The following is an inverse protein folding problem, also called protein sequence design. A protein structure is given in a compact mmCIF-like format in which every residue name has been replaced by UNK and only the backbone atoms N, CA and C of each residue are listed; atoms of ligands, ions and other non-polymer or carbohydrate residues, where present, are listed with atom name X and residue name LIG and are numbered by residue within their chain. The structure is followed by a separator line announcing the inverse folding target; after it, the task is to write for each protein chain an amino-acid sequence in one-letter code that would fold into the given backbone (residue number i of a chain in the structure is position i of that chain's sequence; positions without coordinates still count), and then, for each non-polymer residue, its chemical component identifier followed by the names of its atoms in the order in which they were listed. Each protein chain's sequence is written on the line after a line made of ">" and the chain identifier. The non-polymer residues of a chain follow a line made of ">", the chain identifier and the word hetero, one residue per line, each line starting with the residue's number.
data_IF_591741582466
#
_entry.id   IF_591741582466
#
_cell.length_a   1.000
_cell.length_b   1.000
_cell.length_c   1.000
_cell.angle_alpha   90.00
_cell.angle_beta   90.00
_cell.angle_gamma   90.00
#
_symmetry.space_group_name_H-M   'P 1'
#
loop_
_entity.id
_entity.type
_entity.pdbx_description
1 polymer ?
#
# COMPACT_ATOMS: atom_id res chain seq x y z
N UNK A 1 -83.15 -35.99 14.97
CA UNK A 1 -82.92 -37.25 14.33
C UNK A 1 -81.63 -36.82 13.40
N UNK A 2 -80.41 -36.72 12.99
CA UNK A 2 -79.36 -37.04 12.21
C UNK A 2 -79.64 -37.28 10.82
N UNK A 3 -78.71 -36.53 10.26
CA UNK A 3 -77.69 -36.56 9.48
C UNK A 3 -77.69 -36.38 8.11
N UNK A 4 -76.99 -35.97 7.17
CA UNK A 4 -75.55 -36.27 7.14
C UNK A 4 -74.64 -35.20 6.05
N UNK A 5 -73.48 -34.66 6.39
CA UNK A 5 -72.59 -34.25 5.94
C UNK A 5 -72.08 -35.08 4.47
N UNK A 6 -71.69 -34.83 3.40
CA UNK A 6 -71.14 -35.23 2.34
C UNK A 6 -69.60 -34.67 2.08
N UNK A 7 -68.64 -34.79 2.46
CA UNK A 7 -67.67 -34.88 2.53
C UNK A 7 -66.93 -35.30 1.04
N UNK A 8 -66.52 -34.23 0.19
CA UNK A 8 -66.18 -34.85 -0.83
C UNK A 8 -64.27 -34.55 -1.20
N UNK A 9 -63.72 -35.21 -0.62
CA UNK A 9 -62.25 -35.59 -0.67
C UNK A 9 -61.56 -35.36 -1.89
N UNK A 10 -60.50 -34.53 -2.27
CA UNK A 10 -59.98 -34.17 -3.59
C UNK A 10 -59.04 -35.59 -3.92
N UNK A 11 -59.15 -35.70 -5.09
CA UNK A 11 -58.43 -36.83 -5.03
C UNK A 11 -56.84 -36.91 -5.65
N UNK A 12 -56.00 -38.14 -5.21
CA UNK A 12 -54.60 -38.14 -5.43
C UNK A 12 -53.95 -37.52 -6.58
N UNK A 13 -55.12 -36.95 -7.76
CA UNK A 13 -53.55 -36.90 -8.82
C UNK A 13 -53.43 -35.40 -9.02
N UNK A 14 -53.54 -34.06 -8.23
CA UNK A 14 -53.69 -32.96 -7.68
C UNK A 14 -52.17 -32.47 -7.74
N UNK A 15 -50.65 -33.40 -7.21
CA UNK A 15 -50.18 -33.67 -6.51
C UNK A 15 -48.75 -33.31 -7.24
N UNK A 16 -48.63 -33.78 -9.14
CA UNK A 16 -47.13 -34.01 -9.66
C UNK A 16 -47.04 -32.97 -10.84
N UNK A 17 -48.04 -31.80 -11.11
CA UNK A 17 -47.96 -30.84 -12.22
C UNK A 17 -47.65 -29.61 -11.89
N UNK A 18 -46.30 -29.63 -10.77
CA UNK A 18 -45.55 -28.18 -10.98
C UNK A 18 -44.88 -28.12 -12.17
N UNK A 19 -45.13 -27.27 -13.44
CA UNK A 19 -44.13 -27.15 -14.76
C UNK A 19 -42.94 -27.51 -14.82
N UNK A 20 -42.70 -28.25 -14.95
CA UNK A 20 -40.61 -28.52 -15.02
C UNK A 20 -39.63 -27.51 -15.60
N UNK A 21 -41.05 -26.77 -16.58
CA UNK A 21 -39.92 -25.35 -17.20
C UNK A 21 -39.66 -24.14 -15.94
N UNK A 22 -40.95 -23.85 -15.19
CA UNK A 22 -40.61 -22.56 -13.80
C UNK A 22 -39.49 -23.26 -13.00
N UNK A 23 -39.15 -24.60 -13.00
CA UNK A 23 -38.42 -25.18 -12.36
C UNK A 23 -36.54 -24.37 -12.87
N UNK A 24 -36.50 -24.91 -14.42
CA UNK A 24 -35.42 -24.66 -14.66
C UNK A 24 -35.48 -23.11 -15.43
N UNK A 25 -36.17 -22.42 -15.44
CA UNK A 25 -35.83 -21.02 -15.43
C UNK A 25 -35.79 -20.14 -14.52
N UNK A 26 -35.82 -20.93 -12.98
CA UNK A 26 -35.34 -20.54 -11.68
C UNK A 26 -33.79 -20.79 -11.41
N UNK A 27 -33.28 -21.96 -12.49
CA UNK A 27 -31.75 -23.06 -11.87
C UNK A 27 -30.94 -21.88 -13.02
N UNK A 28 -31.76 -21.80 -14.34
CA UNK A 28 -30.93 -20.23 -15.18
C UNK A 28 -30.82 -19.31 -14.84
N UNK A 29 -31.75 -18.74 -13.84
CA UNK A 29 -31.48 -17.30 -13.17
C UNK A 29 -30.36 -17.30 -12.33
N UNK A 30 -30.80 -18.39 -11.22
CA UNK A 30 -29.66 -18.73 -10.28
C UNK A 30 -27.96 -18.62 -10.88
N UNK A 31 -27.84 -19.53 -11.92
CA UNK A 31 -27.02 -19.55 -12.30
C UNK A 31 -26.29 -18.34 -13.19
N UNK A 32 -27.16 -17.66 -14.09
CA UNK A 32 -26.78 -16.44 -14.41
C UNK A 32 -26.74 -15.17 -13.44
N UNK A 33 -27.11 -15.10 -12.27
CA UNK A 33 -26.68 -14.88 -11.01
C UNK A 33 -25.16 -14.93 -10.51
N UNK A 34 -24.67 -16.26 -10.65
CA UNK A 34 -23.55 -16.37 -10.06
C UNK A 34 -22.29 -16.51 -11.28
N UNK A 35 -22.55 -16.67 -12.04
CA UNK A 35 -22.15 -16.03 -13.21
C UNK A 35 -21.61 -14.57 -13.23
N UNK A 36 -22.73 -13.79 -13.27
CA UNK A 36 -22.04 -12.70 -13.09
C UNK A 36 -21.76 -11.47 -11.43
N UNK A 37 -22.17 -12.54 -10.61
CA UNK A 37 -21.24 -12.34 -9.35
C UNK A 37 -19.74 -12.66 -9.59
N UNK A 38 -19.81 -14.31 -10.48
CA UNK A 38 -18.03 -14.45 -10.40
C UNK A 38 -17.20 -13.32 -11.48
N UNK A 39 -17.64 -13.24 -12.42
CA UNK A 39 -17.34 -11.86 -13.82
C UNK A 39 -16.91 -10.50 -12.78
N UNK A 40 -18.07 -10.11 -11.96
CA UNK A 40 -17.76 -8.94 -10.71
C UNK A 40 -16.45 -8.89 -10.07
N UNK A 41 -16.54 -10.42 -9.57
CA UNK A 41 -15.27 -11.02 -8.87
C UNK A 41 -13.93 -10.66 -9.53
N UNK A 42 -13.97 -11.39 -10.66
CA UNK A 42 -12.70 -11.36 -11.58
C UNK A 42 -12.11 -9.77 -12.30
N UNK A 43 -13.37 -9.02 -12.68
CA UNK A 43 -12.82 -7.63 -13.06
C UNK A 43 -12.46 -7.10 -11.68
N UNK A 44 -13.19 -6.94 -10.55
CA UNK A 44 -12.48 -6.15 -9.79
C UNK A 44 -11.11 -6.66 -9.17
N UNK A 45 -10.82 -8.33 -9.32
CA UNK A 45 -9.43 -8.56 -9.15
C UNK A 45 -8.81 -8.15 -10.23
N UNK A 46 -9.02 -8.42 -11.51
CA UNK A 46 -8.41 -7.71 -12.48
C UNK A 46 -8.30 -6.40 -12.03
N UNK A 47 -8.77 -5.00 -11.66
CA UNK A 47 -8.94 -4.28 -11.46
C UNK A 47 -7.62 -3.81 -10.47
N UNK A 48 -7.79 -4.59 -9.41
CA UNK A 48 -7.12 -4.77 -8.40
C UNK A 48 -5.86 -4.58 -8.61
N UNK A 49 -5.48 -5.94 -9.44
CA UNK A 49 -3.81 -6.04 -9.97
C UNK A 49 -3.65 -5.48 -11.52
N UNK A 50 -4.16 -4.12 -11.52
CA UNK A 50 -3.85 -3.38 -12.55
C UNK A 50 -3.85 -2.18 -11.64
N UNK A 51 -4.42 -1.89 -11.10
CA UNK A 51 -3.60 -0.73 -9.80
C UNK A 51 -2.79 -0.17 -9.11
N UNK A 52 -2.47 -2.19 -8.47
CA UNK A 52 -1.44 -2.59 -8.01
C UNK A 52 -0.05 -2.29 -9.12
N UNK A 53 -0.82 -2.69 -10.06
CA UNK A 53 0.92 -2.48 -11.56
C UNK A 53 0.79 -1.13 -11.79
N UNK A 54 0.23 -0.14 -11.65
CA UNK A 54 0.22 1.12 -11.99
C UNK A 54 0.99 1.90 -10.91
N UNK A 55 0.48 1.32 -9.61
CA UNK A 55 1.85 2.21 -8.34
C UNK A 55 3.03 1.48 -8.13
N UNK A 56 2.99 0.04 -9.16
CA UNK A 56 4.52 -0.74 -8.73
C UNK A 56 5.17 -0.24 -9.52
N UNK A 57 5.09 1.45 -9.78
CA UNK A 57 6.29 2.25 -10.50
C UNK A 57 6.65 3.19 -9.54
N UNK A 58 5.84 3.64 -8.63
CA UNK A 58 6.24 4.94 -7.81
C UNK A 58 6.18 4.54 -6.12
N UNK A 59 7.67 4.34 -5.92
CA UNK A 59 7.74 4.13 -4.36
C UNK A 59 8.48 5.76 -3.41
N UNK A 60 7.68 5.55 -2.63
CA UNK A 60 8.14 6.72 -1.18
C UNK A 60 8.27 5.83 -0.12
N UNK A 61 9.76 6.58 0.06
CA UNK A 61 10.10 6.22 1.71
C UNK A 61 10.57 7.49 2.29
N UNK A 62 10.00 7.67 3.63
CA UNK A 62 10.07 8.46 4.69
C UNK A 62 10.53 8.26 5.36
N UNK A 63 12.03 8.86 6.04
CA UNK A 63 12.74 8.97 7.20
C UNK A 63 11.60 9.27 8.46
N UNK A 64 12.63 9.22 9.64
CA UNK A 64 12.22 9.34 10.66
C UNK A 64 11.22 10.62 10.87
N UNK A 65 12.16 11.71 10.26
CA UNK A 65 11.94 13.25 10.55
C UNK A 65 10.79 13.83 10.32
N UNK A 66 10.38 12.79 8.95
CA UNK A 66 9.04 13.30 8.31
C UNK A 66 8.01 12.32 8.92
N UNK A 67 8.15 11.40 9.44
CA UNK A 67 7.31 10.54 9.97
C UNK A 67 6.76 11.40 11.65
N UNK A 68 8.01 12.11 12.38
CA UNK A 68 7.33 12.77 13.43
C UNK A 68 7.05 14.02 13.31
N UNK A 69 7.55 14.89 12.59
CA UNK A 69 7.37 16.01 11.91
C UNK A 69 6.08 16.55 11.15
N UNK A 70 5.67 15.80 9.78
CA UNK A 70 5.15 15.52 8.96
C UNK A 70 4.58 14.66 8.62
N UNK A 71 3.59 14.14 9.18
CA UNK A 71 2.64 13.12 9.46
C UNK A 71 1.23 13.29 9.17
N UNK A 72 1.19 14.35 8.83
CA UNK A 72 0.02 14.86 8.14
C UNK A 72 0.32 14.69 6.60
N UNK A 73 1.20 14.99 6.55
CA UNK A 73 1.44 15.04 4.91
C UNK A 73 1.72 13.55 4.57
N UNK A 74 1.90 12.73 5.02
CA UNK A 74 1.88 11.39 4.70
C UNK A 74 0.70 10.91 4.99
N UNK A 75 -0.34 11.24 5.92
CA UNK A 75 -1.88 10.60 5.76
C UNK A 75 -2.28 11.16 4.66
N UNK A 76 -2.51 12.42 4.22
CA UNK A 76 -2.97 13.10 2.70
C UNK A 76 -2.14 12.47 1.30
N UNK A 77 -0.84 11.73 1.45
CA UNK A 77 -0.27 11.06 0.69
C UNK A 77 -1.00 9.76 0.31
N UNK A 78 -1.13 9.46 1.57
CA UNK A 78 -2.12 8.14 1.24
C UNK A 78 -3.86 7.80 1.23
N UNK A 79 -4.14 9.22 1.31
CA UNK A 79 -5.80 9.32 0.93
C UNK A 79 -5.78 8.87 -0.89
N UNK A 80 -5.01 9.80 -1.50
CA UNK A 80 -4.93 9.58 -3.15
C UNK A 80 -4.10 7.90 -3.34
N UNK A 81 -4.61 7.01 -4.48
CA UNK A 81 -3.30 5.44 -4.65
C UNK A 81 -2.60 6.17 -5.59
N UNK A 82 -1.60 7.27 -5.36
CA UNK A 82 -0.64 7.60 -6.44
C UNK A 82 0.64 7.06 -6.15
N UNK A 83 1.34 6.77 -4.97
CA UNK A 83 2.36 6.00 -4.92
C UNK A 83 2.27 4.89 -3.69
N UNK A 84 3.48 3.83 -3.57
CA UNK A 84 3.62 2.80 -2.21
C UNK A 84 4.31 3.60 -1.21
N UNK A 85 4.07 3.45 -0.29
CA UNK A 85 4.60 4.57 0.98
C UNK A 85 5.40 2.97 1.44
N UNK A 86 7.07 3.20 1.46
CA UNK A 86 7.39 1.87 1.88
C UNK A 86 8.18 2.36 3.48
N UNK A 87 7.62 1.65 4.51
CA UNK A 87 8.31 2.47 5.45
C UNK A 87 9.98 1.82 6.32
N UNK A 88 10.99 2.34 5.89
CA UNK A 88 12.21 1.36 6.41
C UNK A 88 12.51 0.59 7.39
N UNK A 89 12.51 -0.42 7.95
CA UNK A 89 12.66 -0.95 9.48
C UNK A 89 13.78 0.12 10.14
N UNK A 90 14.50 0.55 9.52
CA UNK A 90 15.94 1.42 10.54
C UNK A 90 14.87 2.87 10.96
N UNK A 91 13.76 3.19 9.94
CA UNK A 91 13.44 3.65 10.66
C UNK A 91 12.02 4.13 11.63
N UNK A 92 11.51 2.59 12.21
CA UNK A 92 10.49 2.29 12.42
C UNK A 92 11.24 1.93 13.94
N UNK A 93 12.71 1.02 14.14
CA UNK A 93 13.15 0.95 15.41
C UNK A 93 13.99 2.62 15.47
N UNK A 94 14.48 3.44 14.85
CA UNK A 94 14.40 5.01 15.48
C UNK A 94 13.28 5.32 16.09
N UNK A 95 12.19 4.92 15.26
CA UNK A 95 11.28 5.86 16.21
C UNK A 95 10.51 4.93 17.13
N UNK A 96 11.04 3.84 17.61
CA UNK A 96 10.46 3.11 18.68
C UNK A 96 11.55 3.55 20.15
N UNK A 97 12.79 3.83 19.48
CA UNK A 97 13.58 4.14 20.38
C UNK A 97 13.26 5.29 20.95
N UNK A 98 12.79 6.13 20.17
CA UNK A 98 11.84 8.11 20.58
C UNK A 98 10.99 7.89 20.74
N UNK A 99 9.86 7.01 20.83
CA UNK A 99 8.74 7.09 21.73
C UNK A 99 8.41 7.77 23.27
N UNK A 100 9.16 7.41 23.76
CA UNK A 100 9.55 7.71 25.61
C UNK A 100 9.37 8.87 25.27
N UNK A 101 10.78 10.11 24.52
CA UNK A 101 11.34 11.67 24.93
C UNK A 101 10.00 12.41 23.38
N UNK A 102 9.82 11.91 22.35
CA UNK A 102 9.05 12.80 21.24
C UNK A 102 8.11 11.81 21.25
N UNK A 103 6.69 12.93 21.59
CA UNK A 103 5.39 12.93 21.34
C UNK A 103 5.30 12.45 19.64
N UNK A 104 6.04 13.25 18.66
CA UNK A 104 6.00 13.15 17.71
C UNK A 104 5.98 11.36 17.33
N UNK A 105 7.19 11.04 17.65
CA UNK A 105 7.36 9.54 17.60
C UNK A 105 6.59 8.54 17.99
N UNK A 106 6.01 9.20 19.01
CA UNK A 106 4.72 8.23 19.66
C UNK A 106 3.80 7.62 18.78
N UNK A 107 3.75 9.56 18.58
CA UNK A 107 1.80 9.25 17.28
C UNK A 107 2.00 8.72 16.14
N UNK A 108 3.23 8.47 15.59
CA UNK A 108 3.61 7.97 14.45
C UNK A 108 4.29 6.66 14.38
N UNK A 109 3.95 6.03 15.58
CA UNK A 109 4.54 4.81 16.04
C UNK A 109 3.13 4.26 16.15
N UNK A 110 2.26 4.92 16.69
CA UNK A 110 0.94 4.16 17.32
C UNK A 110 -0.12 4.31 15.78
N UNK A 111 0.03 5.20 15.07
CA UNK A 111 -0.35 5.43 13.73
C UNK A 111 0.20 3.96 12.84
N UNK A 112 1.11 4.26 12.85
CA UNK A 112 1.82 3.12 12.07
C UNK A 112 1.59 1.71 11.70
N UNK A 113 1.21 1.41 13.46
CA UNK A 113 0.56 -0.12 14.33
C UNK A 113 -1.04 0.20 13.75
N UNK A 114 -1.53 1.22 13.62
CA UNK A 114 -3.18 0.79 13.45
C UNK A 114 -2.88 0.49 12.30
N UNK A 115 -2.04 1.41 10.95
CA UNK A 115 -2.34 1.08 9.68
C UNK A 115 -1.46 0.27 9.16
N UNK A 116 -0.58 -0.81 10.23
CA UNK A 116 -0.37 -2.61 9.33
C UNK A 116 -1.49 -3.28 10.11
N UNK A 117 -2.06 -3.10 11.38
CA UNK A 117 -3.01 -3.94 11.42
C UNK A 117 -4.30 -3.93 10.73
N UNK A 118 -4.50 -3.15 10.14
CA UNK A 118 -6.17 -2.84 9.30
C UNK A 118 -5.58 -3.25 7.95
N UNK A 119 -4.08 -3.47 7.86
CA UNK A 119 -3.78 -3.13 6.52
C UNK A 119 -4.49 -2.14 5.33
N UNK A 120 -3.56 -1.38 4.58
CA UNK A 120 -3.58 -0.58 4.29
C UNK A 120 -2.82 -0.49 2.75
N UNK A 121 -3.54 -0.62 1.69
CA UNK A 121 -3.08 -1.25 0.14
C UNK A 121 -1.50 -0.70 -0.16
N UNK A 122 -1.94 0.96 0.07
CA UNK A 122 -0.52 1.68 -0.42
C UNK A 122 0.74 2.04 0.86
N UNK A 123 0.25 1.48 1.78
CA UNK A 123 1.43 1.74 3.10
C UNK A 123 2.03 0.33 3.86
N UNK A 124 3.43 0.11 3.51
CA UNK A 124 3.88 -1.19 4.50
C UNK A 124 5.12 -1.14 5.09
N UNK A 125 5.04 -2.25 6.07
CA UNK A 125 6.89 -2.04 6.20
C UNK A 125 7.63 -2.66 5.16
N UNK A 126 9.17 -2.38 5.55
CA UNK A 126 10.32 -3.21 4.08
C UNK A 126 10.10 -4.73 4.87
N UNK A 127 10.43 -5.19 4.11
CA UNK A 127 10.36 -6.78 4.40
C UNK A 127 12.16 -6.83 4.37
N UNK A 128 12.25 -8.19 5.16
CA UNK A 128 14.03 -8.32 5.69
C UNK A 128 14.61 -8.60 4.64
N UNK A 129 13.92 -8.91 3.00
CA UNK A 129 15.05 -9.10 2.48
C UNK A 129 14.92 -8.08 1.05
N UNK A 130 14.40 -6.80 1.52
CA UNK A 130 14.14 -5.76 0.77
C UNK A 130 15.26 -4.68 1.03
N UNK A 131 16.34 -5.12 1.06
CA UNK A 131 17.54 -4.25 1.09
C UNK A 131 19.23 -4.60 0.55
N UNK A 132 19.52 -3.70 -0.44
CA UNK A 132 20.94 -4.36 -1.18
C UNK A 132 22.02 -3.60 -0.77
N UNK A 133 23.03 -4.19 -0.30
CA UNK A 133 24.36 -3.32 -0.31
C UNK A 133 24.55 -2.37 -1.41
N UNK A 134 24.72 -1.07 -1.49
CA UNK A 134 25.51 -0.30 -2.26
C UNK A 134 26.78 -0.68 -3.08
N UNK A 135 26.91 -0.71 -4.42
CA UNK A 135 28.25 -1.31 -4.12
C UNK A 135 29.05 0.02 -4.41
N UNK A 136 30.58 -0.42 -4.69
CA UNK A 136 31.42 0.41 -4.53
C UNK A 136 31.57 1.64 -3.37
N UNK A 137 30.80 1.29 -2.16
CA UNK A 137 30.47 2.31 -0.89
C UNK A 137 31.03 1.52 -0.18
N UNK A 138 32.21 2.89 0.44
CA UNK A 138 32.51 2.44 1.85
C UNK A 138 31.95 2.42 3.12
N UNK A 139 31.23 1.37 3.79
CA UNK A 139 29.91 1.72 5.01
C UNK A 139 30.68 2.40 5.91
N UNK A 140 30.05 3.03 6.64
CA UNK A 140 30.31 3.97 8.36
C UNK A 140 30.54 2.71 9.31
N UNK A 141 31.12 3.13 10.23
CA UNK A 141 31.71 1.80 10.91
C UNK A 141 30.37 1.67 11.91
N UNK A 142 29.99 0.81 12.66
CA UNK A 142 28.90 1.00 13.43
C UNK A 142 28.74 1.77 14.84
N UNK A 143 29.78 1.89 15.12
CA UNK A 143 30.10 3.18 16.25
C UNK A 143 28.97 4.63 15.83
N UNK A 144 28.99 4.53 14.50
CA UNK A 144 28.31 5.74 14.17
C UNK A 144 27.01 5.72 13.86
N UNK A 145 26.09 6.05 14.58
CA UNK A 145 24.51 4.97 14.94
C UNK A 145 24.05 6.00 13.49
N UNK A 146 24.10 7.22 13.13
CA UNK A 146 23.10 8.32 12.24
C UNK A 146 23.78 8.07 11.07
N UNK A 147 25.00 7.47 10.42
CA UNK A 147 25.11 7.45 9.46
C UNK A 147 25.05 6.16 9.20
N UNK A 148 25.00 4.83 9.92
CA UNK A 148 25.19 3.19 9.68
C UNK A 148 23.19 3.24 9.87
N UNK A 149 22.28 4.03 9.92
CA UNK A 149 20.40 4.11 10.52
C UNK A 149 20.38 4.60 8.75
N UNK A 150 21.25 5.66 8.27
CA UNK A 150 20.75 6.35 6.77
C UNK A 150 21.45 5.24 5.73
N UNK A 151 22.15 4.55 5.84
CA UNK A 151 22.59 3.36 5.10
C UNK A 151 22.02 2.34 4.85
N UNK A 152 21.09 1.84 5.99
CA UNK A 152 20.38 1.23 6.06
C UNK A 152 18.86 1.70 5.45
N UNK A 153 18.66 2.68 5.61
CA UNK A 153 17.71 3.58 4.35
C UNK A 153 18.11 3.44 3.18
N UNK A 154 18.91 4.32 2.90
CA UNK A 154 19.57 4.00 1.75
C UNK A 154 19.43 2.55 0.52
N UNK A 155 20.17 1.80 1.38
CA UNK A 155 19.92 0.04 1.27
C UNK A 155 18.73 -0.24 0.68
N UNK A 156 17.34 -0.27 1.47
CA UNK A 156 15.91 -0.19 0.81
C UNK A 156 15.98 0.79 -0.11
N UNK A 157 16.10 1.70 -0.55
CA UNK A 157 16.05 2.78 -1.45
C UNK A 157 16.68 2.09 -2.71
N UNK A 158 17.57 1.42 -2.59
CA UNK A 158 18.43 0.61 -3.43
C UNK A 158 17.96 -0.76 -4.07
N UNK A 159 17.28 -1.61 -3.37
CA UNK A 159 16.80 -2.83 -3.56
C UNK A 159 15.45 -2.27 -4.18
N UNK A 160 14.83 -1.40 -3.54
CA UNK A 160 13.46 -0.84 -4.60
C UNK A 160 14.11 -0.26 -5.52
N UNK A 161 14.84 0.60 -5.83
CA UNK A 161 15.16 1.17 -7.51
C UNK A 161 15.33 -0.33 -8.56
N UNK A 162 16.13 -0.99 -7.95
CA UNK A 162 16.52 -2.56 -8.81
C UNK A 162 15.39 -3.05 -9.18
N UNK A 163 14.21 -3.27 -8.38
CA UNK A 163 13.61 -3.64 -8.81
C UNK A 163 12.33 -2.69 -9.44
N UNK A 164 12.23 -1.49 -9.73
CA UNK A 164 11.41 -0.51 -10.22
C UNK A 164 12.17 -1.02 -11.44
N UNK A 165 13.58 -1.14 -12.19
CA UNK A 165 14.21 -0.94 -13.34
C UNK A 165 13.83 -2.39 -13.70
N UNK A 166 13.52 -3.66 -13.18
CA UNK A 166 13.58 -5.18 -13.86
C UNK A 166 12.30 -5.06 -14.19
N UNK A 167 11.16 -4.24 -13.60
CA UNK A 167 10.02 -4.39 -13.94
C UNK A 167 9.56 -3.20 -15.17
N UNK A 168 10.45 -2.37 -15.12
CA UNK A 168 10.18 -0.87 -16.18
C UNK A 168 9.95 -1.02 -17.69
N UNK A 169 10.17 -2.56 -18.15
CA UNK A 169 9.45 -2.44 -19.63
C UNK A 169 8.52 -2.37 -19.95
N UNK A 170 7.21 -1.65 -18.87
CA UNK A 170 6.09 -0.82 -19.34
C UNK A 170 6.03 0.25 -18.87
N UNK A 171 6.66 1.08 -18.10
CA UNK A 171 6.28 2.03 -17.25
C UNK A 171 7.79 3.09 -17.37
N UNK A 172 7.71 4.31 -18.25
CA UNK A 172 8.89 4.80 -17.96
C UNK A 172 8.79 6.25 -17.09
N UNK A 173 7.73 6.01 -16.05
CA UNK A 173 8.00 6.79 -15.19
C UNK A 173 7.93 6.58 -13.41
N UNK A 174 8.50 5.10 -13.63
CA UNK A 174 8.82 4.55 -12.46
C UNK A 174 10.15 4.93 -11.63
N UNK A 175 9.76 5.45 -10.36
CA UNK A 175 11.05 6.21 -9.34
C UNK A 175 10.71 6.35 -7.77
N UNK A 176 12.03 5.91 -7.06
CA UNK A 176 11.90 5.74 -5.78
C UNK A 176 12.39 6.96 -5.16
N UNK A 177 11.22 7.97 -4.28
CA UNK A 177 12.04 8.62 -3.82
C UNK A 177 11.76 8.82 -2.17
N UNK A 178 13.03 9.16 -1.77
CA UNK A 178 13.56 9.29 -0.29
C UNK A 178 12.75 10.42 -0.11
N UNK A 179 11.89 10.93 1.27
CA UNK A 179 11.48 11.76 1.62
C UNK A 179 12.14 12.10 3.37
N UNK A 180 12.91 13.23 3.36
CA UNK A 180 13.66 14.00 4.70
C UNK A 180 12.40 14.90 5.08
N UNK A 181 12.31 15.60 6.42
CA UNK A 181 12.18 16.99 6.81
C UNK A 181 13.63 17.60 6.66
N UNK A 182 14.63 17.19 6.86
CA UNK A 182 15.98 17.89 7.17
C UNK A 182 16.65 18.39 6.28
N UNK A 183 17.03 19.43 5.87
CA UNK A 183 17.43 20.10 4.48
C UNK A 183 18.84 19.71 4.41
N UNK A 184 19.46 19.85 5.43
CA UNK A 184 20.75 19.60 5.48
C UNK A 184 20.98 19.12 7.32
N UNK A 185 21.67 17.96 7.40
CA UNK A 185 21.99 17.91 9.02
C UNK A 185 23.61 18.77 9.05
N UNK A 186 23.06 19.20 10.14
CA UNK A 186 24.18 20.19 10.45
C UNK A 186 25.58 19.48 10.61
N UNK A 187 25.74 18.48 10.83
CA UNK A 187 27.07 17.66 11.33
C UNK A 187 27.02 16.12 10.96
N UNK A 188 26.88 16.27 9.42
CA UNK A 188 26.82 15.02 8.63
C UNK A 188 28.22 14.38 8.28
N UNK A 189 29.11 13.50 8.14
CA UNK A 189 29.74 12.80 7.86
C UNK A 189 30.44 13.21 6.91
N UNK A 190 28.98 12.59 6.43
CA UNK A 190 28.92 12.10 4.10
C UNK A 190 27.90 12.74 3.84
N UNK A 191 27.22 12.68 2.75
CA UNK A 191 26.44 13.52 1.86
C UNK A 191 25.05 12.48 1.48
N UNK A 192 24.57 12.99 2.03
CA UNK A 192 22.74 12.38 1.85
C UNK A 192 22.23 12.16 0.88
N UNK A 193 22.59 13.25 0.22
CA UNK A 193 21.85 13.84 -1.41
C UNK A 193 22.53 12.38 -2.12
N UNK A 194 24.24 12.87 -2.46
CA UNK A 194 24.54 11.66 -3.19
C UNK A 194 24.74 10.40 -2.39
N UNK A 195 24.85 9.85 -1.35
CA UNK A 195 24.53 8.56 -1.63
C UNK A 195 23.21 7.92 -1.74
N UNK A 196 21.54 8.66 -1.63
CA UNK A 196 20.84 8.35 -2.04
C UNK A 196 20.09 8.23 -3.54
N UNK A 197 21.19 9.34 -4.52
CA UNK A 197 21.47 9.35 -5.76
C UNK A 197 21.94 8.04 -6.56
N UNK A 198 23.35 7.89 -5.69
CA UNK A 198 23.97 6.23 -6.03
C UNK A 198 23.39 5.14 -5.75
N UNK A 199 21.74 5.40 -4.48
CA UNK A 199 21.08 4.16 -4.45
C UNK A 199 20.55 4.26 -5.89
N UNK A 200 20.46 5.27 -6.73
CA UNK A 200 19.25 5.12 -8.18
C UNK A 200 17.94 5.50 -7.29
N UNK A 201 18.22 6.30 -6.45
CA UNK A 201 16.77 7.04 -5.76
C UNK A 201 16.52 8.28 -5.69
N UNK A 202 15.78 9.29 -5.36
CA UNK A 202 15.26 11.20 -5.46
C UNK A 202 15.56 11.41 -4.18
N UNK A 203 16.66 11.64 -3.23
CA UNK A 203 16.26 12.60 -2.15
C UNK A 203 15.33 13.80 -2.70
N UNK A 204 14.23 13.87 -1.77
CA UNK A 204 13.54 15.37 -1.58
C UNK A 204 12.69 15.44 -0.36
N UNK A 205 12.94 16.91 -0.03
CA UNK A 205 12.60 17.60 1.07
C UNK A 205 10.78 17.73 1.27
N UNK A 206 9.60 17.01 2.18
CA UNK A 206 8.67 16.66 2.01
C UNK A 206 7.56 17.78 1.62
N UNK A 207 7.99 19.06 2.25
CA UNK A 207 6.77 20.51 1.60
C UNK A 207 7.49 20.24 -0.22
N UNK A 208 8.20 20.33 -0.66
CA UNK A 208 8.83 20.57 -1.46
C UNK A 208 8.01 19.43 -2.76
N UNK A 209 8.39 18.21 -2.20
CA UNK A 209 7.35 16.95 -2.74
C UNK A 209 5.86 17.19 -2.70
N UNK A 210 5.25 17.65 -1.30
CA UNK A 210 3.96 17.68 -1.37
C UNK A 210 3.58 19.48 -2.41
N UNK A 211 4.03 19.78 -2.59
CA UNK A 211 3.89 21.40 -3.22
C UNK A 211 3.57 20.88 -4.95
N UNK A 212 4.64 19.75 -5.54
CA UNK A 212 4.49 19.31 -6.88
C UNK A 212 3.49 18.41 -6.71
N UNK A 213 3.35 17.39 -5.95
CA UNK A 213 2.07 16.48 -5.66
C UNK A 213 0.67 17.24 -5.89
N UNK A 214 0.27 18.04 -4.69
CA UNK A 214 -0.58 18.93 -4.76
C UNK A 214 -1.14 19.47 -6.34
N UNK A 215 0.07 20.46 -7.22
CA UNK A 215 0.17 20.97 -8.04
C UNK A 215 -0.60 20.00 -9.21
N UNK A 216 0.06 18.65 -9.45
CA UNK A 216 -0.02 17.36 -10.06
C UNK A 216 -1.59 16.91 -10.11
N UNK A 217 -1.99 16.58 -8.60
CA UNK A 217 -3.42 16.21 -8.77
C UNK A 217 -4.60 17.33 -8.88
N UNK A 218 -4.01 18.40 -9.02
CA UNK A 218 -4.98 19.54 -9.62
C UNK A 218 -5.32 19.88 -11.03
N UNK A 219 -4.44 19.31 -11.97
CA UNK A 219 -4.59 19.44 -13.15
C UNK A 219 -5.42 18.36 -13.58
N UNK A 220 -5.98 17.14 -12.75
CA UNK A 220 -6.31 15.98 -13.21
C UNK A 220 -8.36 16.16 -12.46
N UNK A 221 -8.61 17.00 -12.19
CA UNK A 221 -10.44 17.34 -11.95
C UNK A 221 -10.93 17.67 -12.36
#
# INVERSE_FOLDING_TARGET
>A
TLSREASSSPTEDDLLSVPLAKKDSRRLAGMQSLTAQWLQHEVRNLEERTARRATLGMYLVPDATVLINHLQAIKMLLSKPTHMIIIPQAVIDLLDQQKRESLGARDAIRWLEIKFRHGSRFIRAQRPHERTRLPLIKYPKRKDKEAWEWYQIVECCHYLSAQVQQNSTTVKTATVTLLTAEKHPPNSTFSHSGLTQAAGAVLEHIEEFMRKWQTSTKGHS
#
